data_IF_603019487620
#
_entry.id   IF_603019487620
#
_cell.length_a   1.000
_cell.length_b   1.000
_cell.length_c   1.000
_cell.angle_alpha   90.00
_cell.angle_beta   90.00
_cell.angle_gamma   90.00
#
_symmetry.space_group_name_H-M   'P 1'
#
loop_
_entity.id
_entity.type
_entity.pdbx_description
1 polymer ?
#
# COMPACT_ATOMS: atom_id res chain seq x y z
N UNK A 1 1.75 -22.53 21.77
CA UNK A 1 1.40 -22.18 20.44
C UNK A 1 1.95 -23.00 19.21
N UNK A 2 3.74 -22.92 18.81
CA UNK A 2 4.06 -23.44 18.00
C UNK A 2 4.41 -25.17 17.76
N UNK A 3 4.26 -25.12 19.33
CA UNK A 3 4.50 -26.56 19.16
C UNK A 3 2.78 -27.15 19.17
N UNK A 4 1.83 -26.80 19.51
CA UNK A 4 0.32 -27.48 18.73
C UNK A 4 0.49 -27.05 17.60
N UNK A 5 0.70 -26.11 16.87
CA UNK A 5 0.37 -25.76 15.34
C UNK A 5 0.80 -27.28 14.36
N UNK A 6 2.43 -27.37 15.30
CA UNK A 6 3.34 -28.23 14.41
C UNK A 6 2.82 -29.76 14.39
N UNK A 7 1.66 -29.84 14.93
CA UNK A 7 1.70 -31.19 15.87
C UNK A 7 0.23 -31.43 14.93
N UNK A 8 -0.69 -30.38 14.81
CA UNK A 8 -1.84 -30.84 13.93
C UNK A 8 -1.41 -30.41 12.21
N UNK A 9 -0.21 -29.76 11.85
CA UNK A 9 0.28 -29.72 10.94
C UNK A 9 -0.70 -29.88 9.24
N UNK A 10 -0.62 -31.82 9.23
CA UNK A 10 -1.28 -32.06 7.67
C UNK A 10 -2.61 -31.91 7.71
N UNK A 11 -3.73 -31.84 9.35
CA UNK A 11 -4.99 -31.88 8.62
C UNK A 11 -4.93 -30.27 8.88
N UNK A 12 -4.32 -29.17 9.67
CA UNK A 12 -4.55 -27.70 9.28
C UNK A 12 -4.23 -27.42 7.87
N UNK A 13 -3.11 -28.00 7.27
CA UNK A 13 -2.79 -27.83 5.73
C UNK A 13 -4.20 -28.22 4.98
N UNK A 14 -4.32 -29.56 4.83
CA UNK A 14 -5.06 -30.30 4.38
C UNK A 14 -6.54 -29.04 4.17
N UNK A 15 -7.32 -28.64 5.35
CA UNK A 15 -8.45 -27.82 5.77
C UNK A 15 -7.75 -26.65 4.87
N UNK A 16 -6.65 -26.01 5.09
CA UNK A 16 -6.30 -25.00 4.45
C UNK A 16 -6.54 -24.84 2.69
N UNK A 17 -6.41 -25.79 2.03
CA UNK A 17 -6.02 -25.59 1.00
C UNK A 17 -7.83 -26.37 0.61
N UNK A 18 -8.29 -26.31 1.27
CA UNK A 18 -9.83 -26.46 0.70
C UNK A 18 -10.74 -25.80 1.16
N UNK A 19 -10.04 -24.71 2.42
CA UNK A 19 -10.62 -23.62 2.43
C UNK A 19 -10.57 -22.45 1.50
N UNK A 20 -11.94 -22.19 0.87
CA UNK A 20 -11.50 -20.59 -0.18
C UNK A 20 -12.11 -19.58 0.61
N UNK A 21 -11.65 -19.24 1.55
CA UNK A 21 -11.68 -18.23 1.89
C UNK A 21 -10.48 -17.03 1.83
N UNK A 22 -10.67 -15.42 1.94
CA UNK A 22 -9.91 -14.39 1.56
C UNK A 22 -9.28 -14.30 2.84
N UNK A 23 -7.82 -14.04 3.44
CA UNK A 23 -6.94 -13.28 4.32
C UNK A 23 -8.16 -11.88 5.22
N UNK A 24 -8.38 -11.61 6.59
CA UNK A 24 -7.88 -12.81 7.21
C UNK A 24 -8.60 -13.82 7.97
N UNK A 25 -9.82 -14.03 7.17
CA UNK A 25 -10.78 -14.69 7.45
C UNK A 25 -10.20 -16.64 7.42
N UNK A 26 -9.57 -16.54 6.59
CA UNK A 26 -9.28 -18.42 6.38
C UNK A 26 -8.15 -18.17 8.00
N UNK A 27 -7.36 -18.04 8.05
CA UNK A 27 -6.67 -17.51 9.41
C UNK A 27 -7.05 -17.63 10.94
N UNK A 28 -8.51 -17.02 10.67
CA UNK A 28 -9.14 -17.31 11.80
C UNK A 28 -10.00 -18.40 11.96
N UNK A 29 -10.65 -19.38 10.84
CA UNK A 29 -10.95 -20.58 10.72
C UNK A 29 -9.90 -21.88 10.74
N UNK A 30 -8.56 -21.15 10.50
CA UNK A 30 -7.67 -22.29 10.78
C UNK A 30 -7.41 -22.43 12.01
N UNK A 31 -7.19 -21.19 12.93
CA UNK A 31 -7.21 -21.37 14.34
C UNK A 31 -8.42 -22.05 15.48
N UNK A 32 -9.48 -21.43 14.85
CA UNK A 32 -10.87 -22.17 15.70
C UNK A 32 -10.43 -23.80 14.98
N UNK A 33 -10.59 -24.12 14.20
CA UNK A 33 -10.06 -25.41 13.78
C UNK A 33 -9.16 -26.40 14.68
N UNK A 34 -7.56 -25.31 14.57
CA UNK A 34 -6.72 -25.79 15.69
C UNK A 34 -6.99 -26.11 17.27
N UNK A 35 -8.10 -25.29 17.25
CA UNK A 35 -8.58 -25.21 19.03
C UNK A 35 -9.33 -26.25 19.25
N UNK A 36 -10.44 -26.62 18.45
CA UNK A 36 -11.17 -27.94 18.23
C UNK A 36 -10.43 -28.83 17.87
N UNK A 37 -9.09 -29.20 17.01
CA UNK A 37 -8.39 -30.53 17.54
C UNK A 37 -7.58 -30.33 18.56
N UNK A 38 -7.37 -29.49 19.17
CA UNK A 38 -6.76 -29.25 20.62
C UNK A 38 -7.34 -29.92 21.70
N UNK A 39 -8.69 -29.43 21.75
CA UNK A 39 -9.58 -29.86 23.01
C UNK A 39 -10.22 -31.47 22.44
N UNK A 40 -10.57 -31.73 21.65
CA UNK A 40 -10.74 -33.11 20.85
C UNK A 40 -9.62 -34.07 21.39
N UNK A 41 -8.42 -33.52 20.74
CA UNK A 41 -7.06 -34.46 21.51
C UNK A 41 -7.14 -34.78 22.85
N UNK A 42 -7.47 -33.37 23.50
CA UNK A 42 -7.41 -33.64 25.63
C UNK A 42 -8.18 -34.34 25.57
N UNK A 43 -9.58 -34.64 24.90
CA UNK A 43 -10.60 -35.28 25.46
C UNK A 43 -10.33 -36.87 24.92
N UNK A 44 -9.57 -37.42 24.43
CA UNK A 44 -9.21 -38.42 24.06
C UNK A 44 -8.50 -38.93 25.16
N UNK A 45 -7.05 -38.16 25.53
CA UNK A 45 -6.51 -38.46 26.57
C UNK A 45 -6.89 -38.33 27.97
N UNK A 46 -8.02 -38.09 27.77
CA UNK A 46 -8.74 -38.19 29.45
C UNK A 46 -9.73 -39.28 29.22
N UNK A 47 -9.64 -39.76 28.32
CA UNK A 47 -10.57 -41.49 27.98
C UNK A 47 -8.98 -42.56 27.89
N UNK A 48 -8.61 -42.34 28.54
CA UNK A 48 -7.12 -43.53 28.72
C UNK A 48 -6.17 -43.23 27.47
N UNK A 49 -6.60 -43.07 25.95
CA UNK A 49 -5.52 -42.94 24.79
C UNK A 49 -4.18 -42.50 25.11
N UNK A 50 -3.10 -43.02 24.97
CA UNK A 50 -2.11 -42.91 24.40
C UNK A 50 -1.83 -41.69 23.57
N UNK A 51 -1.03 -40.59 23.42
CA UNK A 51 -1.08 -39.92 22.32
C UNK A 51 -1.07 -40.24 20.92
N UNK A 52 -0.15 -41.37 20.62
CA UNK A 52 -0.45 -41.65 19.03
C UNK A 52 -1.53 -42.48 18.81
N UNK A 53 -2.50 -43.12 19.55
CA UNK A 53 -3.94 -43.10 19.12
C UNK A 53 -4.89 -42.26 19.46
N UNK A 54 -4.57 -41.26 20.18
CA UNK A 54 -5.07 -40.49 19.87
C UNK A 54 -5.45 -39.24 18.75
N UNK A 55 -3.81 -39.29 18.05
CA UNK A 55 -3.88 -38.51 17.15
C UNK A 55 -4.31 -39.48 15.68
N UNK A 56 -4.11 -40.57 15.52
CA UNK A 56 -4.75 -41.73 14.86
C UNK A 56 -6.31 -41.56 14.81
N UNK A 57 -6.99 -41.86 16.35
CA UNK A 57 -8.66 -41.25 16.70
C UNK A 57 -9.20 -40.02 15.53
N UNK A 58 -8.06 -39.12 16.06
CA UNK A 58 -8.45 -37.52 15.77
C UNK A 58 -8.63 -37.43 14.21
N UNK A 59 -7.48 -38.42 13.87
CA UNK A 59 -7.22 -38.12 12.23
C UNK A 59 -8.94 -39.21 11.39
N UNK A 60 -9.02 -39.88 11.97
CA UNK A 60 -9.85 -40.78 11.78
C UNK A 60 -11.16 -40.42 11.58
N UNK A 61 -11.71 -39.33 12.62
CA UNK A 61 -13.19 -39.16 13.34
C UNK A 61 -12.97 -37.64 12.81
N UNK A 62 -11.44 -36.87 13.22
CA UNK A 62 -11.72 -35.41 12.39
C UNK A 62 -11.98 -35.51 10.81
N UNK A 63 -12.62 -36.40 9.97
CA UNK A 63 -12.53 -35.97 8.58
C UNK A 63 -13.46 -34.71 8.47
N UNK A 64 -13.00 -33.64 8.29
CA UNK A 64 -13.79 -32.64 7.83
C UNK A 64 -14.49 -32.80 6.32
N UNK A 65 -15.40 -33.08 6.58
CA UNK A 65 -16.04 -33.09 5.26
C UNK A 65 -16.19 -31.38 4.15
N UNK A 66 -16.26 -31.53 2.96
CA UNK A 66 -16.25 -30.40 1.95
C UNK A 66 -17.52 -28.98 2.51
N UNK A 67 -18.40 -29.76 2.98
CA UNK A 67 -19.39 -29.58 3.66
C UNK A 67 -19.70 -28.41 4.78
N UNK A 68 -18.68 -29.50 5.52
CA UNK A 68 -18.45 -29.22 7.02
C UNK A 68 -17.54 -28.07 7.05
N UNK A 69 -17.00 -27.71 6.19
CA UNK A 69 -15.41 -26.86 5.84
C UNK A 69 -16.52 -25.71 5.30
N UNK A 70 -17.43 -25.51 4.19
CA UNK A 70 -18.39 -24.72 3.51
C UNK A 70 -19.42 -24.08 4.98
N UNK A 71 -19.36 -25.02 5.75
CA UNK A 71 -20.36 -24.26 7.06
C UNK A 71 -19.44 -23.81 7.41
N UNK A 72 -18.44 -23.99 7.95
CA UNK A 72 -17.72 -23.45 8.94
C UNK A 72 -17.21 -21.68 8.45
N UNK A 73 -17.30 -22.20 7.36
CA UNK A 73 -16.66 -20.97 6.60
C UNK A 73 -18.02 -19.80 6.27
N UNK A 74 -19.04 -20.48 6.18
CA UNK A 74 -20.25 -20.21 5.85
C UNK A 74 -21.25 -18.93 7.63
N UNK A 75 -20.26 -19.98 8.82
CA UNK A 75 -20.96 -19.42 9.77
C UNK A 75 -19.78 -18.16 10.48
N UNK A 76 -18.68 -18.06 10.13
CA UNK A 76 -17.75 -17.46 9.90
C UNK A 76 -17.84 -15.78 8.89
N UNK A 77 -18.83 -16.52 8.18
CA UNK A 77 -18.79 -15.38 7.12
C UNK A 77 -20.64 -14.41 7.58
N UNK A 78 -20.30 -13.88 8.49
CA UNK A 78 -21.70 -13.20 9.15
C UNK A 78 -22.76 -12.63 8.05
N UNK A 79 -24.18 -12.53 7.76
CA UNK A 79 -25.44 -12.24 7.32
C UNK A 79 -24.68 -10.63 6.67
N UNK A 80 -24.17 -9.75 7.57
CA UNK A 80 -23.95 -8.41 7.45
C UNK A 80 -22.95 -8.45 5.84
N UNK A 81 -21.52 -8.91 6.60
CA UNK A 81 -20.45 -9.97 5.78
C UNK A 81 -20.59 -10.30 4.47
N UNK A 82 -21.49 -11.32 4.32
CA UNK A 82 -21.98 -12.14 3.46
C UNK A 82 -22.31 -10.87 1.99
N UNK A 83 -23.17 -9.85 2.61
CA UNK A 83 -23.62 -8.44 2.20
C UNK A 83 -22.08 -7.47 1.64
N UNK A 84 -21.25 -7.32 1.83
CA UNK A 84 -20.28 -6.44 2.38
C UNK A 84 -18.94 -7.57 1.66
N UNK A 85 -18.79 -8.84 1.76
CA UNK A 85 -17.76 -9.54 0.84
C UNK A 85 -18.29 -9.25 -0.65
N UNK A 86 -19.31 -9.85 -1.05
CA UNK A 86 -19.98 -8.72 -2.55
C UNK A 86 -19.27 -7.89 -2.65
N UNK A 87 -19.25 -6.87 -1.80
CA UNK A 87 -18.67 -5.41 -1.98
C UNK A 87 -17.72 -5.36 -1.39
N UNK A 88 -16.86 -5.81 -0.74
CA UNK A 88 -15.76 -5.36 -0.32
C UNK A 88 -14.27 -5.95 -0.88
N UNK A 89 -13.99 -6.79 -1.32
CA UNK A 89 -12.98 -7.29 -2.17
C UNK A 89 -12.68 -6.56 -3.22
N UNK A 90 -13.52 -6.71 -4.26
CA UNK A 90 -13.27 -6.40 -5.49
C UNK A 90 -14.00 -4.75 -5.76
N UNK A 91 -14.92 -4.53 -4.96
CA UNK A 91 -15.68 -2.80 -5.09
C UNK A 91 -14.77 -2.26 -3.81
N UNK A 92 -13.94 -2.62 -2.96
CA UNK A 92 -13.28 -1.91 -2.14
C UNK A 92 -11.62 -1.44 -2.51
N UNK A 93 -11.22 -2.17 -3.91
CA UNK A 93 -10.23 -1.95 -4.24
C UNK A 93 -10.66 -1.05 -5.30
N UNK A 94 -11.54 -1.00 -5.99
CA UNK A 94 -11.73 -0.15 -7.04
C UNK A 94 -12.66 1.18 -6.35
N UNK A 95 -13.09 1.25 -5.07
CA UNK A 95 -13.62 2.48 -4.38
C UNK A 95 -12.24 3.03 -3.95
N UNK A 96 -10.84 1.87 -3.47
CA UNK A 96 -10.16 2.54 -2.96
C UNK A 96 -9.29 3.09 -4.02
N UNK A 97 -9.21 2.49 -5.27
CA UNK A 97 -8.87 2.71 -6.40
C UNK A 97 -9.50 4.38 -7.17
N UNK A 98 -10.68 4.66 -7.00
CA UNK A 98 -11.50 5.40 -7.65
C UNK A 98 -11.52 7.21 -6.69
N UNK A 99 -11.48 6.46 -5.39
CA UNK A 99 -10.83 7.74 -4.34
C UNK A 99 -9.50 8.03 -4.56
N UNK A 100 -8.74 7.18 -4.36
CA UNK A 100 -7.73 7.89 -4.74
C UNK A 100 -7.67 8.76 -5.86
N UNK A 101 -7.81 8.01 -7.35
CA UNK A 101 -7.76 8.50 -8.51
C UNK A 101 -8.40 9.71 -8.39
N UNK A 102 -9.58 9.60 -7.89
CA UNK A 102 -10.86 10.67 -7.43
C UNK A 102 -9.90 11.97 -6.71
N UNK A 103 -9.18 11.51 -5.90
CA UNK A 103 -8.86 12.67 -4.85
C UNK A 103 -7.03 12.99 -5.92
N UNK A 104 -6.56 12.67 -6.13
CA UNK A 104 -5.15 13.02 -7.32
C UNK A 104 -5.96 13.52 -8.46
N UNK A 105 -7.02 13.23 -8.95
CA UNK A 105 -7.43 14.09 -10.17
C UNK A 105 -8.41 15.81 -9.33
N UNK A 106 -9.26 15.26 -8.11
CA UNK A 106 -9.62 16.89 -7.90
C UNK A 106 -8.45 17.48 -7.06
N UNK A 107 -7.40 16.98 -6.55
CA UNK A 107 -6.03 17.86 -6.54
C UNK A 107 -5.85 18.45 -7.74
N UNK A 108 -5.53 17.64 -8.67
CA UNK A 108 -4.78 17.81 -9.99
C UNK A 108 -5.76 19.48 -10.69
N UNK A 109 -7.01 19.35 -10.38
CA UNK A 109 -8.43 20.08 -11.14
C UNK A 109 -8.08 21.22 -9.92
N UNK A 110 -8.40 20.98 -8.79
CA UNK A 110 -7.59 21.69 -7.89
C UNK A 110 -6.73 22.81 -8.15
N UNK A 111 -5.12 22.19 -8.43
CA UNK A 111 -4.24 23.06 -9.02
C UNK A 111 -4.28 23.53 -10.51
N UNK A 112 -4.83 22.62 -11.08
CA UNK A 112 -5.39 23.31 -12.25
C UNK A 112 -5.79 24.55 -12.71
N UNK A 113 -7.34 24.03 -11.15
CA UNK A 113 -8.22 25.82 -11.26
C UNK A 113 -7.24 27.13 -10.79
N UNK A 114 -6.31 26.73 -10.05
CA UNK A 114 -5.43 27.32 -9.29
C UNK A 114 -4.54 28.19 -10.38
N UNK A 115 -4.16 27.55 -11.64
CA UNK A 115 -3.24 27.57 -12.23
C UNK A 115 -4.09 28.79 -13.31
N UNK A 116 -5.30 28.26 -13.57
CA UNK A 116 -6.10 28.99 -14.50
C UNK A 116 -7.04 30.09 -14.23
N UNK A 117 -6.58 30.25 -13.11
CA UNK A 117 -7.28 31.86 -13.12
C UNK A 117 -5.90 33.13 -13.36
N UNK A 118 -6.76 33.51 -14.29
CA UNK A 118 -5.78 35.07 -15.59
C UNK A 118 -4.78 35.27 -14.92
N UNK A 119 -4.87 35.88 -13.30
CA UNK A 119 -3.44 36.54 -12.70
C UNK A 119 -2.85 35.20 -12.99
N UNK A 120 -2.60 34.06 -12.57
CA UNK A 120 -1.66 33.19 -12.52
C UNK A 120 -0.34 32.81 -13.59
N UNK A 121 -0.98 33.06 -15.10
CA UNK A 121 -0.21 33.38 -16.33
C UNK A 121 0.25 34.88 -16.25
N UNK A 122 -0.54 35.48 -15.63
CA UNK A 122 0.48 36.98 -15.36
C UNK A 122 1.97 36.92 -14.70
N UNK A 123 2.09 35.74 -13.53
CA UNK A 123 3.12 35.34 -12.84
C UNK A 123 3.82 35.50 -14.24
N UNK A 124 4.70 35.95 -15.01
CA UNK A 124 6.41 35.95 -15.25
C UNK A 124 7.49 35.31 -14.90
N UNK A 125 7.25 34.53 -13.83
CA UNK A 125 8.74 33.85 -13.37
C UNK A 125 9.11 32.74 -14.45
N UNK A 126 10.41 33.08 -14.86
CA UNK A 126 10.61 31.76 -15.27
C UNK A 126 11.01 30.41 -14.80
N UNK A 127 10.61 30.90 -13.62
CA UNK A 127 10.73 29.29 -12.72
C UNK A 127 9.95 28.46 -12.85
N UNK A 128 8.66 29.05 -12.87
CA UNK A 128 7.26 28.29 -13.17
C UNK A 128 7.05 27.24 -14.16
N UNK A 129 8.17 26.91 -15.35
CA UNK A 129 7.78 26.01 -16.10
C UNK A 129 8.77 24.99 -15.60
N UNK A 130 9.92 25.45 -14.81
CA UNK A 130 10.68 23.95 -14.27
C UNK A 130 10.05 23.40 -13.33
N UNK A 131 9.33 24.06 -12.85
CA UNK A 131 8.64 23.50 -11.68
C UNK A 131 7.05 22.67 -12.29
N UNK A 132 6.77 22.95 -12.95
CA UNK A 132 5.78 22.25 -13.25
C UNK A 132 6.26 21.26 -14.42
N UNK A 133 7.18 21.46 -15.38
CA UNK A 133 7.38 20.13 -15.96
C UNK A 133 8.25 19.13 -14.99
N UNK A 134 8.48 19.37 -13.81
CA UNK A 134 9.01 18.33 -12.97
C UNK A 134 7.91 17.74 -12.23
N UNK A 135 6.81 18.50 -12.23
CA UNK A 135 5.46 18.07 -11.58
C UNK A 135 4.86 16.89 -12.58
N UNK A 136 4.99 16.97 -13.66
CA UNK A 136 4.58 16.15 -15.10
C UNK A 136 5.04 14.97 -14.92
N UNK A 137 6.80 15.02 -14.62
CA UNK A 137 7.55 14.29 -15.32
C UNK A 137 7.09 13.26 -13.63
N UNK A 138 6.76 13.99 -12.24
CA UNK A 138 6.49 13.00 -10.99
C UNK A 138 5.02 12.49 -11.66
N UNK A 139 4.43 12.88 -11.91
CA UNK A 139 2.82 12.48 -12.42
C UNK A 139 2.98 11.16 -13.14
N UNK A 140 3.68 11.48 -14.62
CA UNK A 140 3.58 10.30 -15.69
C UNK A 140 4.65 9.36 -14.44
N UNK A 141 5.40 9.00 -13.81
CA UNK A 141 5.87 8.50 -13.60
C UNK A 141 5.05 7.62 -12.32
N UNK A 142 4.34 8.71 -11.42
CA UNK A 142 3.38 7.48 -10.58
C UNK A 142 2.34 7.00 -11.47
N UNK A 143 1.83 7.46 -12.58
CA UNK A 143 0.81 6.67 -13.31
C UNK A 143 1.37 5.26 -14.08
N UNK A 144 2.60 6.04 -14.31
CA UNK A 144 3.16 4.41 -15.25
C UNK A 144 3.53 3.36 -13.90
N UNK A 145 4.13 3.44 -12.64
CA UNK A 145 4.21 2.68 -11.58
C UNK A 145 2.80 2.41 -11.14
N UNK A 146 2.06 2.89 -10.89
CA UNK A 146 0.60 2.66 -10.36
C UNK A 146 0.07 1.64 -11.45
N UNK A 147 0.39 1.87 -13.09
CA UNK A 147 0.31 1.05 -14.09
C UNK A 147 0.35 -0.28 -14.41
N UNK A 148 2.53 -0.18 -14.07
CA UNK A 148 2.99 -1.83 -13.17
C UNK A 148 2.38 -2.50 -12.32
N UNK A 149 1.87 -1.75 -11.14
CA UNK A 149 2.13 -2.47 -10.05
C UNK A 149 0.46 -3.30 -10.38
N UNK A 150 -0.67 -2.39 -11.13
CA UNK A 150 -1.74 -2.94 -11.78
C UNK A 150 -1.81 -4.43 -12.77
N UNK A 151 -1.05 -4.22 -12.76
CA UNK A 151 -0.75 -5.04 -14.76
C UNK A 151 0.01 -6.31 -13.99
N UNK A 152 1.23 -6.35 -13.57
CA UNK A 152 2.16 -7.14 -13.71
C UNK A 152 2.34 -8.01 -12.52
N UNK A 153 3.08 -9.12 -12.44
CA UNK A 153 2.87 -9.91 -11.26
C UNK A 153 4.65 -9.60 -10.12
N UNK A 154 4.31 -10.19 -8.93
CA UNK A 154 5.45 -10.45 -7.88
C UNK A 154 7.07 -10.37 -8.03
N UNK A 155 7.39 -10.69 -9.09
CA UNK A 155 8.49 -11.00 -9.41
C UNK A 155 9.53 -9.65 -9.82
N UNK A 156 8.71 -8.29 -10.59
CA UNK A 156 9.40 -7.07 -10.87
C UNK A 156 9.13 -6.30 -9.86
N UNK A 157 8.95 -6.77 -8.55
CA UNK A 157 8.70 -5.45 -7.30
C UNK A 157 9.91 -5.03 -7.15
N UNK A 158 11.45 -5.57 -6.45
CA UNK A 158 12.21 -5.14 -6.64
C UNK A 158 12.69 -4.04 -7.12
N UNK A 159 12.80 -4.17 -8.49
CA UNK A 159 13.29 -3.07 -9.71
C UNK A 159 12.04 -2.06 -9.56
N UNK A 160 10.97 -1.78 -8.93
CA UNK A 160 10.18 -1.08 -8.80
C UNK A 160 10.73 -0.03 -7.56
N UNK A 161 10.79 -0.75 -6.47
CA UNK A 161 11.49 0.04 -5.37
C UNK A 161 12.32 1.02 -5.46
N UNK A 162 13.48 0.44 -6.56
CA UNK A 162 14.29 1.68 -6.97
C UNK A 162 13.93 2.86 -7.70
N UNK A 163 12.87 2.33 -8.26
CA UNK A 163 12.30 3.43 -9.59
C UNK A 163 11.10 4.58 -8.71
N UNK A 164 11.04 3.88 -7.61
CA UNK A 164 10.33 4.59 -7.03
C UNK A 164 10.88 6.26 -5.86
N UNK A 165 11.90 5.53 -5.72
CA UNK A 165 12.74 6.46 -4.88
C UNK A 165 13.21 7.48 -5.97
N UNK A 166 12.62 7.96 -7.16
CA UNK A 166 12.79 8.80 -7.95
C UNK A 166 11.87 10.10 -7.54
N UNK A 167 10.59 9.90 -6.66
CA UNK A 167 9.25 10.28 -6.76
C UNK A 167 9.60 11.09 -5.70
N UNK A 168 9.83 10.78 -4.58
CA UNK A 168 10.94 12.00 -3.32
C UNK A 168 11.59 13.01 -4.06
N UNK A 169 12.63 12.37 -4.79
CA UNK A 169 13.87 12.95 -5.81
C UNK A 169 13.14 14.44 -6.39
N UNK A 170 12.20 13.70 -6.73
CA UNK A 170 11.63 15.09 -7.68
C UNK A 170 10.88 16.23 -6.41
N UNK A 171 10.21 15.43 -5.97
CA UNK A 171 9.33 16.42 -4.64
C UNK A 171 10.35 17.38 -4.12
N UNK A 172 11.70 16.90 -3.78
CA UNK A 172 12.75 18.12 -3.30
C UNK A 172 13.21 18.65 -4.11
N UNK A 173 13.54 18.42 -5.27
CA UNK A 173 13.87 19.26 -6.17
C UNK A 173 12.94 20.14 -6.94
N UNK A 174 11.52 20.47 -7.04
CA UNK A 174 10.14 20.85 -6.73
C UNK A 174 10.03 22.20 -5.53
N UNK A 175 10.43 21.87 -4.46
CA UNK A 175 10.77 22.73 -3.72
C UNK A 175 12.03 23.54 -3.46
N UNK A 176 13.20 23.01 -4.00
CA UNK A 176 14.10 23.63 -3.95
C UNK A 176 14.64 25.02 -5.30
N UNK A 177 13.93 24.51 -6.38
CA UNK A 177 13.30 25.41 -7.69
C UNK A 177 12.11 26.51 -7.34
N UNK A 178 11.72 26.11 -6.51
CA UNK A 178 10.31 26.84 -5.91
C UNK A 178 10.99 28.01 -5.06
N UNK A 179 11.80 27.11 -4.45
CA UNK A 179 12.43 28.14 -3.11
C UNK A 179 13.66 29.52 -3.49
N UNK A 180 14.21 28.33 -4.43
CA UNK A 180 15.40 29.46 -5.02
C UNK A 180 14.56 30.53 -6.40
N UNK A 181 13.68 30.15 -6.98
CA UNK A 181 12.86 31.36 -8.02
C UNK A 181 12.54 32.11 -7.32
N UNK A 182 11.77 31.72 -5.97
CA UNK A 182 10.93 32.57 -4.84
C UNK A 182 12.08 33.79 -3.94
N UNK A 183 13.22 33.40 -4.28
CA UNK A 183 14.74 34.01 -3.80
C UNK A 183 14.51 34.74 -4.52
N UNK A 184 15.15 34.40 -5.90
CA UNK A 184 15.56 35.42 -7.24
C UNK A 184 14.66 36.33 -6.92
N UNK A 185 13.16 36.16 -7.20
CA UNK A 185 12.07 37.21 -7.47
C UNK A 185 12.65 38.16 -6.45
N UNK A 186 12.43 38.09 -5.14
CA UNK A 186 12.59 39.10 -4.58
C UNK A 186 13.93 39.29 -4.17
N UNK A 187 14.92 39.03 -5.05
CA UNK A 187 16.69 39.93 -5.34
C UNK A 187 16.03 40.65 -6.66
N UNK A 188 15.36 40.11 -7.06
CA UNK A 188 15.34 41.41 -8.49
C UNK A 188 14.53 42.21 -8.42
N UNK A 189 13.39 41.86 -7.59
CA UNK A 189 12.35 43.14 -6.93
C UNK A 189 13.22 44.45 -5.88
N UNK A 190 13.92 43.88 -5.00
CA UNK A 190 14.84 44.41 -4.19
C UNK A 190 16.03 45.10 -5.17
N UNK A 191 16.69 44.55 -6.41
CA UNK A 191 17.51 45.24 -7.16
C UNK A 191 16.79 46.35 -7.78
N UNK A 192 15.68 45.80 -8.69
CA UNK A 192 15.39 47.24 -9.61
C UNK A 192 14.50 48.00 -8.82
N UNK A 193 14.38 48.41 -7.45
CA UNK A 193 13.88 49.35 -6.02
C UNK A 193 15.06 49.95 -5.75
N UNK A 194 16.68 49.55 -6.03
CA UNK A 194 17.51 50.70 -6.46
C UNK A 194 17.98 51.84 -7.40
N UNK A 195 17.34 50.66 -8.79
CA UNK A 195 17.27 51.58 -9.77
C UNK A 195 16.51 52.95 -9.77
N UNK A 196 14.96 52.42 -9.48
CA UNK A 196 13.92 53.35 -9.49
C UNK A 196 13.24 53.42 -8.04
N UNK A 197 13.53 54.35 -6.84
CA UNK A 197 13.40 54.30 -5.79
C UNK A 197 12.05 55.06 -5.25
N UNK A 198 11.62 55.85 -6.51
CA UNK A 198 9.93 56.10 -6.36
C UNK A 198 8.89 54.41 -6.66
N UNK A 199 9.38 53.26 -7.09
CA UNK A 199 8.66 52.37 -7.60
C UNK A 199 9.08 50.95 -6.84
N UNK A 200 9.73 51.34 -5.54
CA UNK A 200 10.16 50.03 -4.77
C UNK A 200 9.23 49.58 -4.25
N UNK A 201 7.98 50.29 -3.55
CA UNK A 201 6.78 49.29 -2.44
C UNK A 201 6.14 48.68 -3.87
N UNK A 202 5.68 48.71 -5.13
CA UNK A 202 4.88 48.24 -6.06
C UNK A 202 5.96 47.34 -6.34
N UNK A 203 7.07 47.09 -6.70
CA UNK A 203 7.42 46.34 -7.14
C UNK A 203 8.19 45.16 -6.51
N UNK A 204 8.58 45.57 -4.89
CA UNK A 204 8.24 44.30 -4.05
C UNK A 204 7.41 43.96 -4.05
N UNK A 205 5.98 44.53 -3.82
CA UNK A 205 4.44 43.65 -3.53
C UNK A 205 4.92 42.79 -4.80
N UNK A 206 5.32 42.78 -5.87
CA UNK A 206 4.81 42.15 -6.93
C UNK A 206 5.90 41.09 -6.78
N UNK A 207 7.35 41.04 -6.44
CA UNK A 207 8.02 40.43 -6.82
C UNK A 207 7.76 39.17 -5.20
N UNK A 208 7.24 40.15 -3.77
CA UNK A 208 6.65 39.16 -3.41
C UNK A 208 5.36 38.29 -3.53
N UNK A 209 4.39 38.47 -4.12
CA UNK A 209 3.61 38.10 -4.32
C UNK A 209 4.02 36.94 -5.69
N UNK A 210 5.04 37.32 -6.46
CA UNK A 210 5.70 36.11 -7.45
C UNK A 210 6.25 35.11 -6.63
N UNK A 211 6.59 35.53 -5.52
CA UNK A 211 7.51 34.37 -4.94
C UNK A 211 6.89 33.78 -4.12
N UNK A 212 5.63 34.29 -3.53
CA UNK A 212 4.80 33.45 -3.13
C UNK A 212 3.75 32.28 -3.30
N UNK A 213 3.49 32.79 -4.27
CA UNK A 213 2.83 32.17 -5.16
C UNK A 213 3.25 30.76 -6.17
N UNK A 214 5.12 30.86 -6.60
CA UNK A 214 5.62 30.15 -7.09
C UNK A 214 5.86 29.08 -5.58
N UNK A 215 6.24 29.39 -4.77
CA UNK A 215 6.50 28.58 -3.48
C UNK A 215 5.30 27.59 -3.37
N UNK A 216 4.33 28.20 -3.20
CA UNK A 216 2.84 27.48 -2.87
C UNK A 216 2.86 26.18 -4.23
N UNK A 217 2.75 26.63 -5.33
CA UNK A 217 2.78 25.70 -6.37
C UNK A 217 3.69 24.30 -6.32
N UNK A 218 5.05 25.00 -5.76
CA UNK A 218 6.13 23.76 -5.65
C UNK A 218 6.03 23.32 -4.81
N UNK A 219 5.03 23.51 -3.38
CA UNK A 219 4.83 22.96 -2.51
C UNK A 219 3.77 21.90 -2.41
N UNK A 220 3.07 22.11 -3.53
CA UNK A 220 1.74 21.88 -3.84
C UNK A 220 1.80 20.72 -4.66
N UNK A 221 2.80 20.76 -5.64
CA UNK A 221 3.09 19.71 -6.29
C UNK A 221 4.04 18.61 -5.70
N UNK A 222 5.17 19.43 -5.06
CA UNK A 222 5.80 18.06 -4.27
C UNK A 222 5.04 17.46 -3.16
N UNK A 223 3.83 17.69 -2.38
CA UNK A 223 2.82 17.04 -1.42
C UNK A 223 2.25 16.03 -2.54
N UNK A 224 2.06 16.68 -3.66
CA UNK A 224 0.90 15.49 -4.63
C UNK A 224 2.15 14.50 -4.64
N UNK A 225 3.53 14.62 -5.20
CA UNK A 225 4.36 13.35 -5.89
C UNK A 225 5.04 12.86 -4.07
N UNK A 226 4.76 13.41 -3.52
CA UNK A 226 5.30 12.50 -1.93
C UNK A 226 3.93 11.74 -1.75
N UNK A 227 3.03 12.18 -1.61
CA UNK A 227 1.65 11.26 -1.16
C UNK A 227 1.94 10.45 -2.60
N UNK A 228 1.51 10.40 -3.57
CA UNK A 228 1.87 9.37 -4.40
C UNK A 228 2.68 8.10 -4.51
N UNK A 229 4.61 8.71 -4.27
CA UNK A 229 5.26 7.55 -3.74
C UNK A 229 4.89 6.81 -2.43
N UNK A 230 3.93 7.57 -1.54
CA UNK A 230 3.57 7.00 0.27
C UNK A 230 2.73 5.67 -0.81
N UNK A 231 1.43 6.22 -1.20
CA UNK A 231 0.37 5.48 -1.77
C UNK A 231 1.30 4.28 -2.36
N UNK A 232 1.81 4.17 -3.16
CA UNK A 232 3.01 3.78 -4.37
C UNK A 232 3.65 2.41 -3.38
N UNK A 233 4.39 2.60 -2.19
CA UNK A 233 5.21 2.38 -1.64
C UNK A 233 4.67 1.38 -0.41
N UNK A 234 3.57 1.77 0.37
CA UNK A 234 2.58 0.87 1.00
C UNK A 234 2.29 -0.57 -0.03
N UNK A 235 1.68 0.38 -1.34
CA UNK A 235 1.53 -1.27 -1.85
C UNK A 235 2.97 -2.17 -2.23
N UNK A 236 3.19 -1.72 -2.34
CA UNK A 236 5.12 -2.93 -2.59
C UNK A 236 5.62 -3.36 -1.33
N UNK A 237 5.42 -2.43 -0.31
CA UNK A 237 5.73 -3.31 0.81
C UNK A 237 4.93 -4.61 1.69
N UNK A 238 3.20 -3.84 1.25
CA UNK A 238 2.32 -4.81 1.31
C UNK A 238 2.44 -6.31 0.38
N UNK A 239 2.94 -6.27 -0.94
CA UNK A 239 3.05 -7.20 -1.33
C UNK A 239 4.54 -8.27 -1.45
N UNK A 240 5.34 -7.26 -0.72
CA UNK A 240 6.87 -7.98 -0.45
C UNK A 240 6.67 -8.77 1.21
N UNK A 241 5.87 -8.14 1.97
CA UNK A 241 5.28 -8.90 2.94
C UNK A 241 4.89 -10.31 2.99
N UNK A 242 3.99 -10.61 1.70
CA UNK A 242 2.96 -11.88 1.70
C UNK A 242 4.00 -12.72 0.70
N UNK A 243 5.25 -12.34 0.23
CA UNK A 243 5.91 -13.22 -0.54
C UNK A 243 6.53 -13.88 0.84
N UNK A 244 7.27 -13.04 1.92
CA UNK A 244 7.97 -13.16 2.47
C UNK A 244 7.28 -14.46 3.84
N UNK A 245 6.05 -14.19 3.90
CA UNK A 245 5.41 -14.64 4.21
C UNK A 245 4.92 -16.40 4.26
N UNK A 246 5.04 -16.60 2.56
CA UNK A 246 4.82 -17.54 1.33
C UNK A 246 6.40 -18.51 1.86
N UNK A 247 7.18 -17.70 1.43
CA UNK A 247 8.99 -18.39 1.83
C UNK A 247 9.02 -19.18 2.73
N UNK A 248 8.52 -18.24 4.15
CA UNK A 248 8.86 -18.89 5.40
C UNK A 248 7.83 -20.03 5.52
N UNK A 249 6.60 -19.85 5.27
CA UNK A 249 6.22 -21.43 5.24
C UNK A 249 6.60 -22.21 4.37
N UNK A 250 7.00 -22.27 3.36
CA UNK A 250 7.70 -23.07 2.12
C UNK A 250 8.78 -23.38 3.09
N UNK A 251 10.08 -23.12 3.74
CA UNK A 251 11.10 -23.37 4.38
C UNK A 251 10.93 -23.67 5.54
N UNK A 252 10.14 -23.59 6.07
CA UNK A 252 9.41 -24.54 7.24
C UNK A 252 9.02 -25.89 6.49
N UNK A 253 8.91 -25.93 5.80
CA UNK A 253 8.19 -27.37 5.00
C UNK A 253 9.76 -28.35 5.10
N UNK A 254 10.61 -27.37 4.41
CA UNK A 254 12.03 -28.25 4.10
C UNK A 254 12.39 -28.30 4.76
N UNK A 255 12.74 -28.17 6.11
CA UNK A 255 13.69 -28.55 7.23
C UNK A 255 13.07 -29.81 7.90
N UNK A 256 12.13 -29.52 7.68
CA UNK A 256 11.13 -30.47 8.68
C UNK A 256 11.05 -31.93 7.84
N UNK A 257 11.43 -31.57 6.75
CA UNK A 257 11.71 -32.93 5.64
C UNK A 257 13.03 -33.86 6.06
N UNK A 258 14.09 -32.76 6.11
CA UNK A 258 15.08 -33.68 6.27
C UNK A 258 15.77 -33.96 7.73
N UNK A 259 14.92 -33.49 8.75
CA UNK A 259 15.01 -34.36 10.32
C UNK A 259 14.43 -35.82 10.00
N UNK A 260 13.58 -35.99 9.14
CA UNK A 260 13.11 -37.36 9.16
C UNK A 260 14.00 -38.40 8.20
N UNK A 261 15.13 -38.01 7.84
CA UNK A 261 15.21 -38.80 7.11
C UNK A 261 16.71 -39.76 7.68
N UNK A 262 17.01 -39.19 8.81
CA UNK A 262 18.12 -39.90 9.49
C UNK A 262 17.80 -40.21 10.48
N UNK A 263 18.30 -42.28 10.11
CA UNK A 263 17.89 -43.17 11.11
C UNK A 263 18.84 -43.17 11.63
#
# INVERSE_FOLDING_TARGET
MSATLHRYRDVLRHASDRLNLPQPARSRVLLEIAGDLEDLHAHYLAEGLDDAAALRRLRTEYALSDDALADLAALHGGPLRRLLDGLSAQTRTRWERGLLLGLLAFAALAAGQLLLTRDFFALRSPFLWPVLALALVAFALALRHGWRILTRGTRELRLLRRELNALPALAVAQLALGGLGAWLELGRGAWAGRVEPSQVGPRMADAFQAGVALAIVAQVCALLAGLAWFILERRVRAAEMHEALLLQGILAEDENTDEGRHP
#
